data_IF_987647648390
#
_entry.id   IF_987647648390
#
_cell.length_a   1.000
_cell.length_b   1.000
_cell.length_c   1.000
_cell.angle_alpha   90.00
_cell.angle_beta   90.00
_cell.angle_gamma   90.00
#
_symmetry.space_group_name_H-M   'P 1'
#
loop_
_entity.id
_entity.type
_entity.pdbx_description
1 polymer ?
#
# COMPACT_ATOMS: atom_id res chain seq x y z
N UNK A 1 15.36 34.05 -43.21
CA UNK A 1 16.06 32.98 -41.77
C UNK A 1 15.31 32.77 -41.44
N UNK A 2 14.89 31.62 -41.15
CA UNK A 2 14.15 30.54 -40.08
C UNK A 2 15.29 30.05 -39.10
N UNK A 3 15.29 30.67 -37.59
CA UNK A 3 16.38 29.74 -36.58
C UNK A 3 15.64 28.85 -35.95
N UNK A 4 16.10 27.70 -36.31
CA UNK A 4 15.10 26.44 -35.46
C UNK A 4 16.06 26.25 -34.06
N UNK A 5 15.25 26.25 -32.98
CA UNK A 5 16.23 26.79 -31.50
C UNK A 5 16.04 25.08 -31.46
N UNK A 6 17.34 24.45 -31.63
CA UNK A 6 17.26 23.35 -30.71
C UNK A 6 17.14 23.02 -29.05
N UNK A 7 15.62 22.49 -28.66
CA UNK A 7 15.42 22.37 -27.34
C UNK A 7 16.26 21.19 -27.02
N UNK A 8 17.24 20.93 -26.05
CA UNK A 8 17.23 19.58 -25.57
C UNK A 8 16.37 18.57 -24.84
N UNK A 9 15.99 17.56 -25.67
CA UNK A 9 15.44 16.22 -25.52
C UNK A 9 15.89 15.69 -23.92
N UNK A 10 15.14 16.28 -23.20
CA UNK A 10 15.55 14.94 -21.78
C UNK A 10 15.50 13.36 -21.92
N UNK A 11 16.04 12.85 -21.47
CA UNK A 11 15.88 11.21 -21.86
C UNK A 11 14.87 11.04 -20.83
N UNK A 12 13.86 9.98 -21.14
CA UNK A 12 12.93 9.61 -20.61
C UNK A 12 13.36 8.82 -19.84
N UNK A 13 13.24 8.73 -18.56
CA UNK A 13 13.67 8.20 -17.48
C UNK A 13 12.34 7.38 -17.32
N UNK A 14 12.82 5.76 -17.85
CA UNK A 14 11.72 4.72 -17.56
C UNK A 14 11.43 4.23 -16.30
N UNK A 15 10.89 5.05 -15.34
CA UNK A 15 10.59 4.32 -13.98
C UNK A 15 9.71 3.28 -14.19
N UNK A 16 10.48 1.94 -14.84
CA UNK A 16 9.89 0.76 -14.59
C UNK A 16 9.89 0.59 -12.67
N UNK A 17 8.79 0.54 -11.91
CA UNK A 17 8.64 0.08 -10.95
C UNK A 17 7.72 -1.36 -10.29
N UNK A 18 8.78 -1.98 -10.61
CA UNK A 18 8.75 -3.84 -10.65
C UNK A 18 8.25 -4.29 -8.78
N UNK A 19 6.86 -3.89 -8.72
CA UNK A 19 6.63 -4.15 -7.45
C UNK A 19 6.32 -5.96 -7.57
N UNK A 20 7.50 -6.21 -7.13
CA UNK A 20 7.47 -8.07 -6.85
C UNK A 20 6.07 -8.26 -5.58
N UNK A 21 5.44 -8.23 -5.74
CA UNK A 21 4.32 -9.43 -4.79
C UNK A 21 5.04 -9.99 -4.28
N UNK A 22 4.97 -10.43 -3.04
CA UNK A 22 5.85 -11.59 -2.42
C UNK A 22 4.19 -12.51 -1.93
N UNK A 23 3.65 -13.56 -2.53
CA UNK A 23 2.47 -13.84 -1.83
C UNK A 23 3.35 -15.36 -1.35
N UNK A 24 3.92 -14.74 -0.10
CA UNK A 24 4.25 -16.10 1.37
C UNK A 24 2.57 -16.12 1.49
N UNK A 25 1.44 -17.29 1.42
CA UNK A 25 0.82 -17.47 1.67
C UNK A 25 0.92 -18.86 3.51
N UNK A 26 1.17 -18.31 4.29
CA UNK A 26 1.87 -19.22 5.37
C UNK A 26 0.68 -19.16 6.05
N UNK A 27 0.25 -20.33 6.00
CA UNK A 27 -0.97 -21.18 6.76
C UNK A 27 -0.63 -21.22 8.39
N UNK A 28 -1.06 -20.01 8.83
CA UNK A 28 -0.49 -20.38 10.09
C UNK A 28 -1.01 -20.87 11.42
N UNK A 29 -0.91 -22.28 10.99
CA UNK A 29 -0.32 -23.21 12.34
C UNK A 29 -0.31 -23.10 13.56
N UNK A 30 -1.58 -22.64 14.46
CA UNK A 30 -1.56 -21.97 15.70
C UNK A 30 -1.18 -22.75 17.11
N UNK A 31 0.34 -24.04 16.97
CA UNK A 31 0.95 -24.65 17.73
C UNK A 31 1.51 -24.60 17.95
N UNK A 32 2.92 -24.09 16.73
CA UNK A 32 4.57 -23.66 17.03
C UNK A 32 4.40 -22.34 17.75
N UNK A 33 5.19 -23.00 18.66
CA UNK A 33 6.01 -21.75 20.12
C UNK A 33 6.96 -22.03 19.31
N UNK A 34 7.37 -20.72 18.56
CA UNK A 34 8.46 -20.36 17.63
C UNK A 34 8.56 -18.50 17.90
N UNK A 35 9.63 -18.45 19.10
CA UNK A 35 10.42 -17.44 19.22
C UNK A 35 11.01 -16.05 18.05
N UNK A 36 10.24 -16.14 16.96
CA UNK A 36 10.68 -15.42 15.98
C UNK A 36 10.49 -13.76 16.94
N UNK A 37 11.87 -13.18 16.83
CA UNK A 37 11.61 -11.76 17.33
C UNK A 37 10.77 -10.67 16.22
N UNK A 38 9.88 -10.60 16.86
CA UNK A 38 8.58 -10.14 16.63
C UNK A 38 8.76 -8.94 15.87
N UNK A 39 8.81 -9.02 14.46
CA UNK A 39 8.71 -8.45 13.46
C UNK A 39 7.51 -7.35 14.14
N UNK A 40 8.21 -6.30 13.73
CA UNK A 40 6.79 -5.08 14.40
C UNK A 40 5.88 -4.89 13.28
N UNK A 41 4.98 -5.99 13.36
CA UNK A 41 4.09 -6.06 11.93
C UNK A 41 2.96 -4.97 12.59
N UNK A 42 3.21 -4.00 11.59
CA UNK A 42 2.19 -2.93 11.93
C UNK A 42 0.55 -3.12 11.59
N UNK A 43 -0.11 -2.57 12.56
CA UNK A 43 -1.33 -3.54 12.52
C UNK A 43 -2.15 -2.59 11.47
N UNK A 44 -2.84 -3.21 10.79
CA UNK A 44 -4.00 -2.43 9.94
C UNK A 44 -4.74 -1.45 10.34
N UNK A 45 -5.06 -1.18 11.70
CA UNK A 45 -5.22 0.13 12.52
C UNK A 45 -4.38 0.67 11.98
N UNK A 46 -3.01 0.28 12.53
CA UNK A 46 -1.93 1.94 12.24
C UNK A 46 -1.72 1.99 10.75
N UNK A 47 -1.45 0.81 10.16
CA UNK A 47 -1.26 1.48 8.92
C UNK A 47 -2.28 2.12 8.24
N UNK A 48 -3.68 2.13 8.43
CA UNK A 48 -4.51 3.12 7.95
C UNK A 48 -4.41 4.28 8.59
N UNK A 49 -3.95 4.30 9.58
CA UNK A 49 -3.99 5.96 10.56
C UNK A 49 -2.74 6.29 9.67
N UNK A 50 -1.92 5.85 9.58
CA UNK A 50 -0.50 6.44 8.94
C UNK A 50 -0.84 7.08 7.40
N UNK A 51 -1.39 5.86 6.84
CA UNK A 51 -1.87 6.47 5.56
C UNK A 51 -3.00 7.82 5.59
N UNK A 52 -3.60 7.47 6.28
CA UNK A 52 -4.46 9.28 6.95
C UNK A 52 -3.85 10.36 6.93
N UNK A 53 -2.70 9.95 7.83
CA UNK A 53 -1.71 11.15 8.44
C UNK A 53 -0.67 11.77 6.80
N UNK A 54 -0.34 10.38 6.23
CA UNK A 54 0.38 10.84 5.14
C UNK A 54 -0.14 11.51 3.98
N UNK A 55 -1.29 10.84 3.74
CA UNK A 55 -2.36 11.75 2.50
C UNK A 55 -2.92 13.08 3.14
N UNK A 56 -2.78 13.87 4.66
CA UNK A 56 -3.10 14.77 4.96
C UNK A 56 -2.07 15.84 5.12
N UNK A 57 -0.84 15.14 5.19
CA UNK A 57 0.91 15.96 4.80
C UNK A 57 0.95 16.21 3.34
N UNK A 58 0.60 15.40 2.62
CA UNK A 58 0.92 15.59 1.20
C UNK A 58 -0.10 16.89 0.21
N UNK A 59 -1.54 16.92 1.19
CA UNK A 59 -2.84 17.91 0.68
C UNK A 59 -1.87 19.31 1.23
N UNK A 60 -1.22 19.59 2.00
CA UNK A 60 -0.89 20.44 2.74
C UNK A 60 0.45 21.14 1.51
N UNK A 61 1.02 20.33 1.25
CA UNK A 61 2.37 20.66 0.50
C UNK A 61 1.87 21.59 -0.98
N UNK A 62 2.62 22.67 -1.39
CA UNK A 62 2.49 23.67 -2.18
C UNK A 62 2.69 23.18 -3.50
N UNK A 63 3.33 21.94 -3.84
CA UNK A 63 3.89 20.78 -5.09
C UNK A 63 3.27 19.63 -4.79
N UNK A 64 2.17 19.42 -4.30
CA UNK A 64 1.00 18.21 -4.05
C UNK A 64 0.92 17.86 -5.65
N UNK A 65 1.43 16.92 -5.98
CA UNK A 65 1.28 15.98 -7.64
C UNK A 65 -0.05 15.36 -7.19
N UNK A 66 -1.22 15.57 -8.19
CA UNK A 66 -2.29 14.84 -8.20
C UNK A 66 -2.17 13.04 -8.03
N UNK A 67 -1.15 12.71 -8.73
CA UNK A 67 -0.89 11.56 -8.65
C UNK A 67 -0.55 10.73 -7.79
N UNK A 68 0.20 11.21 -6.75
CA UNK A 68 0.58 11.01 -5.49
C UNK A 68 -0.80 11.01 -4.35
N UNK A 69 -1.44 11.86 -4.44
CA UNK A 69 -2.90 12.01 -3.84
C UNK A 69 -3.80 10.64 -4.19
N UNK A 70 -3.51 10.59 -5.41
CA UNK A 70 -4.60 9.69 -5.75
C UNK A 70 -4.48 8.53 -5.24
N UNK A 71 -2.94 7.75 -5.62
CA UNK A 71 -2.23 6.85 -5.07
C UNK A 71 -1.96 6.43 -3.46
N UNK A 72 -2.02 7.33 -2.68
CA UNK A 72 -2.13 7.28 -0.97
C UNK A 72 -3.83 6.57 -1.14
N UNK A 73 -4.72 7.48 -1.36
CA UNK A 73 -6.07 7.07 -1.63
C UNK A 73 -6.35 5.78 -1.59
N UNK A 74 -5.92 5.15 -2.89
CA UNK A 74 -6.05 4.00 -3.68
C UNK A 74 -5.11 2.95 -2.48
N UNK A 75 -4.20 3.33 -1.81
CA UNK A 75 -3.36 2.09 -0.91
C UNK A 75 -4.67 2.44 0.26
N UNK A 76 -4.89 3.31 0.91
CA UNK A 76 -5.91 3.01 1.73
C UNK A 76 -7.26 2.52 1.85
N UNK A 77 -7.88 2.77 0.72
CA UNK A 77 -8.95 2.07 0.38
C UNK A 77 -8.54 0.48 0.05
N UNK A 78 -7.18 -0.13 -0.53
CA UNK A 78 -6.84 -1.50 -0.43
C UNK A 78 -7.06 -1.95 1.16
N UNK A 79 -6.18 -0.97 1.99
CA UNK A 79 -6.04 -1.93 3.17
C UNK A 79 -7.48 -1.67 3.85
N UNK A 80 -8.26 -1.45 3.77
CA UNK A 80 -10.18 -0.45 3.70
C UNK A 80 -10.83 -1.80 3.85
N UNK A 81 -10.77 -2.86 2.45
CA UNK A 81 -11.23 -3.99 1.66
C UNK A 81 -10.18 -5.03 2.14
N UNK A 82 -9.04 -5.20 2.43
CA UNK A 82 -8.40 -6.25 2.77
C UNK A 82 -8.88 -6.70 4.75
N UNK A 83 -8.95 -5.54 5.20
CA UNK A 83 -9.98 -5.20 6.60
C UNK A 83 -11.31 -6.11 6.53
N UNK A 84 -11.97 -5.69 5.45
CA UNK A 84 -13.24 -6.31 5.53
C UNK A 84 -13.74 -7.87 4.72
N UNK A 85 -12.23 -7.86 3.95
CA UNK A 85 -12.39 -9.55 3.41
C UNK A 85 -11.58 -10.52 4.35
N UNK A 86 -10.90 -10.08 5.38
CA UNK A 86 -10.41 -10.48 6.36
C UNK A 86 -11.51 -11.06 7.42
N UNK A 87 -12.41 -9.93 7.61
CA UNK A 87 -13.64 -10.13 8.98
C UNK A 87 -14.84 -11.05 7.93
N UNK A 88 -15.23 -11.04 6.54
CA UNK A 88 -15.85 -11.86 6.27
C UNK A 88 -15.54 -13.44 6.38
N UNK A 89 -14.39 -13.88 6.31
CA UNK A 89 -13.50 -15.12 6.23
C UNK A 89 -13.61 -15.66 7.98
N UNK A 90 -13.47 -14.44 8.64
CA UNK A 90 -13.60 -15.22 10.15
C UNK A 90 -15.08 -15.36 10.60
N UNK A 91 -15.95 -14.74 10.11
CA UNK A 91 -17.43 -15.05 10.32
C UNK A 91 -17.92 -15.96 9.55
N UNK A 92 -17.71 -16.52 8.23
CA UNK A 92 -17.89 -17.69 7.56
C UNK A 92 -16.94 -18.82 8.29
N UNK A 93 -15.70 -18.74 8.63
CA UNK A 93 -15.26 -20.15 9.40
C UNK A 93 -15.91 -20.44 10.59
N UNK A 94 -16.15 -18.94 11.26
CA UNK A 94 -17.18 -19.33 12.18
C UNK A 94 -18.17 -20.52 12.09
N UNK A 95 -18.74 -20.00 11.29
CA UNK A 95 -20.36 -20.10 10.83
C UNK A 95 -20.35 -21.94 10.80
N UNK A 96 -19.20 -22.55 10.07
CA UNK A 96 -18.61 -23.58 9.86
C UNK A 96 -18.75 -24.59 11.25
N UNK A 97 -18.30 -23.79 11.99
CA UNK A 97 -17.61 -24.55 13.32
C UNK A 97 -18.92 -25.06 14.40
N UNK A 98 -20.26 -24.55 14.09
CA UNK A 98 -21.46 -24.80 14.66
C UNK A 98 -22.18 -26.14 13.97
#
# INVERSE_FOLDING_TARGET
MLKICHLPVEPAISFSWNFRMITEEEEIDETEDLNYETENIISHAEGTAALDVALHYIEQQPDALPHNILFLKRLRDNAARKRLSAQKQTTLHSFFKH
#
